data_IF_923843799203
#
_entry.id   IF_923843799203
#
_cell.length_a   1.000
_cell.length_b   1.000
_cell.length_c   1.000
_cell.angle_alpha   90.00
_cell.angle_beta   90.00
_cell.angle_gamma   90.00
#
_symmetry.space_group_name_H-M   'P 1'
#
loop_
_entity.id
_entity.type
_entity.pdbx_description
1 polymer ?
#
# COMPACT_ATOMS: atom_id res chain seq x y z
N UNK A 1 -2.05 19.29 -24.14
CA UNK A 1 -0.41 19.09 -23.84
C UNK A 1 -0.48 17.90 -25.06
N UNK A 2 0.86 18.26 -25.73
CA UNK A 2 1.12 17.53 -26.51
C UNK A 2 1.22 15.70 -26.34
N UNK A 3 0.61 14.80 -27.36
CA UNK A 3 1.28 13.79 -27.53
C UNK A 3 2.41 13.22 -27.08
N UNK A 4 3.45 13.90 -28.43
CA UNK A 4 4.81 14.05 -28.81
C UNK A 4 5.77 14.46 -27.05
N UNK A 5 5.18 15.40 -26.71
CA UNK A 5 6.32 15.42 -25.21
C UNK A 5 5.86 14.33 -24.14
N UNK A 6 4.41 13.66 -24.05
CA UNK A 6 4.20 12.75 -23.10
C UNK A 6 5.14 11.23 -24.10
N UNK A 7 5.01 11.35 -25.18
CA UNK A 7 5.78 9.93 -25.56
C UNK A 7 7.25 9.81 -25.17
N UNK A 8 7.82 10.99 -25.56
CA UNK A 8 9.24 11.62 -25.77
C UNK A 8 10.06 11.52 -24.17
N UNK A 9 8.79 11.58 -23.22
CA UNK A 9 9.71 11.17 -21.50
C UNK A 9 9.09 9.93 -21.25
N UNK A 10 8.52 8.96 -22.16
CA UNK A 10 8.08 7.81 -21.66
C UNK A 10 9.07 6.70 -22.34
N UNK A 11 9.62 7.51 -23.44
CA UNK A 11 11.03 6.98 -23.93
C UNK A 11 12.11 7.40 -23.50
N UNK A 12 12.37 7.94 -22.72
CA UNK A 12 13.28 8.45 -21.32
C UNK A 12 13.84 7.83 -20.56
N UNK A 13 12.36 6.57 -19.78
CA UNK A 13 12.34 6.08 -19.06
C UNK A 13 12.70 4.56 -19.57
N UNK A 14 12.89 4.49 -20.63
CA UNK A 14 12.79 3.31 -21.72
C UNK A 14 14.56 2.59 -21.23
N UNK A 15 15.03 3.47 -21.38
CA UNK A 15 16.56 3.50 -22.11
C UNK A 15 16.91 3.41 -20.43
N UNK A 16 16.82 3.28 -19.24
CA UNK A 16 17.06 2.65 -17.55
C UNK A 16 16.99 1.34 -17.49
N UNK A 17 16.15 0.95 -18.04
CA UNK A 17 16.34 -0.45 -17.82
C UNK A 17 16.90 -1.61 -18.38
N UNK A 18 18.27 -1.04 -18.86
CA UNK A 18 19.66 -1.99 -19.19
C UNK A 18 20.59 -2.15 -18.06
N UNK A 19 20.78 -0.94 -17.10
CA UNK A 19 21.68 -0.90 -15.92
C UNK A 19 21.56 -2.10 -15.07
N UNK A 20 23.00 -2.57 -14.62
CA UNK A 20 23.08 -3.68 -13.92
C UNK A 20 23.21 -2.87 -11.96
N UNK A 21 22.11 -3.58 -11.72
CA UNK A 21 22.23 -3.55 -9.88
C UNK A 21 23.57 -3.19 -9.35
N UNK A 22 23.75 -1.63 -8.97
CA UNK A 22 25.22 -0.94 -8.50
C UNK A 22 25.42 -0.21 -8.47
N UNK A 23 24.72 0.80 -9.45
CA UNK A 23 25.28 2.05 -9.67
C UNK A 23 24.60 3.01 -8.54
N UNK A 24 25.36 3.63 -7.60
CA UNK A 24 24.67 4.98 -7.26
C UNK A 24 23.98 5.79 -7.86
N UNK A 25 22.69 5.59 -8.19
CA UNK A 25 21.94 6.22 -9.23
C UNK A 25 21.81 7.86 -8.47
N UNK A 26 22.01 8.72 -8.49
CA UNK A 26 22.18 9.89 -7.65
C UNK A 26 21.82 10.34 -9.27
N UNK A 27 20.81 10.35 -10.36
CA UNK A 27 20.34 10.79 -11.15
C UNK A 27 18.99 11.22 -10.89
N UNK A 28 19.10 12.70 -11.36
CA UNK A 28 17.80 13.50 -11.11
C UNK A 28 16.73 12.62 -11.53
N UNK A 29 15.44 12.00 -10.88
CA UNK A 29 14.06 11.65 -10.99
C UNK A 29 13.32 12.47 -11.56
N UNK A 30 12.89 13.02 -12.07
CA UNK A 30 12.32 13.79 -12.70
C UNK A 30 11.04 14.67 -12.05
N UNK A 31 10.74 13.55 -10.77
CA UNK A 31 9.46 14.05 -9.98
C UNK A 31 10.58 14.32 -8.64
N UNK A 32 11.64 14.36 -8.23
CA UNK A 32 12.39 14.47 -6.78
C UNK A 32 12.28 12.62 -6.30
N UNK A 33 12.05 13.27 -5.07
CA UNK A 33 12.24 11.79 -3.76
C UNK A 33 10.12 11.86 -3.62
N UNK A 34 10.25 10.53 -3.52
CA UNK A 34 9.09 10.10 -2.91
C UNK A 34 8.82 10.40 -1.48
N UNK A 35 7.55 11.12 -1.17
CA UNK A 35 7.16 11.47 0.48
C UNK A 35 7.52 10.40 1.32
N UNK A 36 7.98 10.40 2.35
CA UNK A 36 7.83 9.37 3.21
C UNK A 36 7.64 10.02 4.73
N UNK A 37 6.55 9.14 5.38
CA UNK A 37 6.02 9.40 6.70
C UNK A 37 7.02 8.44 8.05
N UNK A 38 6.90 9.53 8.73
CA UNK A 38 7.86 8.64 10.48
C UNK A 38 6.86 7.59 10.48
N UNK A 39 7.20 5.98 11.10
CA UNK A 39 6.48 5.16 11.91
C UNK A 39 6.89 5.31 13.19
N UNK A 40 5.39 5.79 13.81
CA UNK A 40 5.50 6.33 15.56
C UNK A 40 5.88 6.22 16.07
N UNK A 41 6.26 4.50 16.38
CA UNK A 41 6.86 3.86 17.05
C UNK A 41 8.32 4.17 17.10
N UNK A 42 8.67 4.48 15.89
CA UNK A 42 10.40 4.20 16.01
C UNK A 42 10.91 5.02 15.74
N UNK A 43 10.20 6.59 14.42
CA UNK A 43 10.69 7.34 13.37
C UNK A 43 11.07 6.98 12.25
N UNK A 44 11.25 5.32 11.94
CA UNK A 44 11.42 4.54 10.55
C UNK A 44 10.75 5.51 9.62
N UNK A 45 11.39 5.84 8.33
CA UNK A 45 10.67 6.84 7.62
C UNK A 45 10.30 5.61 6.37
N UNK A 46 9.25 5.48 6.22
CA UNK A 46 8.45 4.84 5.47
C UNK A 46 8.15 5.82 3.90
N UNK A 47 8.24 4.95 3.34
CA UNK A 47 7.38 5.30 1.78
C UNK A 47 5.84 5.82 1.83
N UNK A 48 5.55 6.65 1.42
CA UNK A 48 3.88 6.89 1.66
C UNK A 48 2.88 6.20 0.50
N UNK A 49 3.45 5.53 -0.87
CA UNK A 49 3.18 4.67 -1.65
C UNK A 49 3.96 3.29 -1.39
N UNK A 50 3.05 2.26 -1.74
CA UNK A 50 3.33 0.41 -1.68
C UNK A 50 2.40 -0.33 -2.29
N UNK A 51 3.21 -0.91 -2.76
CA UNK A 51 1.96 -2.16 -3.48
C UNK A 51 1.25 -3.06 -2.78
N UNK A 52 -0.14 -3.04 -2.61
CA UNK A 52 -0.47 -4.40 -2.49
C UNK A 52 -0.05 -6.15 -3.41
N UNK A 53 -1.26 -6.81 -3.17
CA UNK A 53 -0.85 -8.43 -3.77
C UNK A 53 -1.99 -8.33 -4.77
N UNK A 54 -1.22 -7.74 -6.17
CA UNK A 54 -2.29 -7.93 -7.38
C UNK A 54 -2.16 -9.28 -7.99
N UNK A 55 -2.71 -10.09 -8.64
CA UNK A 55 -3.12 -10.83 -9.17
C UNK A 55 -1.78 -11.99 -9.68
N UNK A 56 -0.97 -10.95 -10.45
CA UNK A 56 0.87 -11.36 -11.13
C UNK A 56 1.16 -11.66 -9.76
N UNK A 57 1.16 -11.55 -8.42
CA UNK A 57 2.03 -12.17 -7.24
C UNK A 57 1.42 -13.42 -6.99
N UNK A 58 -0.05 -13.36 -7.27
CA UNK A 58 -0.35 -14.31 -6.40
C UNK A 58 -0.56 -16.16 -6.85
N UNK A 59 -0.16 -15.79 -8.71
CA UNK A 59 -0.34 -16.56 -9.65
C UNK A 59 0.80 -17.09 -10.24
N UNK A 60 0.98 -17.91 -10.70
CA UNK A 60 2.19 -17.88 -11.81
C UNK A 60 1.71 -18.27 -13.38
N UNK A 61 2.66 -16.54 -13.78
CA UNK A 61 1.44 -15.89 -15.09
C UNK A 61 1.82 -16.86 -16.50
N UNK A 62 0.41 -16.74 -17.36
CA UNK A 62 0.97 -17.94 -17.97
C UNK A 62 2.09 -17.48 -19.34
N UNK A 63 2.31 -16.22 -19.41
CA UNK A 63 3.38 -15.26 -20.28
C UNK A 63 4.75 -15.44 -19.30
N UNK A 64 4.48 -16.05 -18.40
CA UNK A 64 6.28 -15.71 -17.73
C UNK A 64 6.05 -15.19 -16.73
N UNK A 65 7.57 -14.81 -16.56
CA UNK A 65 7.57 -13.61 -14.90
C UNK A 65 8.07 -12.45 -15.07
N UNK A 66 8.27 -11.84 -16.22
CA UNK A 66 9.07 -10.49 -17.18
C UNK A 66 7.95 -9.58 -16.60
N UNK A 67 6.63 -9.62 -16.64
CA UNK A 67 5.65 -8.67 -16.10
C UNK A 67 5.44 -8.29 -14.58
N UNK A 68 5.37 -9.42 -14.03
CA UNK A 68 5.50 -9.35 -12.47
C UNK A 68 6.75 -8.48 -11.61
N UNK A 69 8.12 -9.09 -12.17
CA UNK A 69 9.68 -8.54 -11.90
C UNK A 69 9.39 -6.84 -12.41
N UNK A 70 8.88 -6.43 -13.85
CA UNK A 70 8.51 -5.33 -14.66
C UNK A 70 7.77 -4.15 -13.38
N UNK A 71 7.08 -5.00 -12.74
CA UNK A 71 5.84 -4.21 -11.73
C UNK A 71 6.58 -3.90 -10.43
N UNK A 72 7.58 -4.88 -10.21
CA UNK A 72 8.48 -4.94 -8.96
C UNK A 72 9.61 -3.49 -9.16
N UNK A 73 10.10 -3.86 -10.26
CA UNK A 73 11.17 -2.84 -10.52
C UNK A 73 10.67 -1.46 -10.63
N UNK A 74 9.24 -1.22 -11.08
CA UNK A 74 8.59 0.12 -11.29
C UNK A 74 8.50 0.84 -10.09
N UNK A 75 7.99 0.21 -9.09
CA UNK A 75 7.60 0.42 -7.85
C UNK A 75 9.06 0.60 -7.20
N UNK A 76 9.49 0.05 -7.11
CA UNK A 76 11.08 0.45 -6.19
C UNK A 76 11.86 1.72 -7.33
N UNK A 77 12.09 1.71 -8.43
CA UNK A 77 12.23 2.85 -8.97
C UNK A 77 11.82 4.04 -8.89
N UNK A 78 10.52 3.99 -8.28
CA UNK A 78 9.55 5.37 -8.29
C UNK A 78 9.87 5.56 -6.67
N UNK A 79 11.21 5.09 -6.08
CA UNK A 79 10.99 4.81 -3.85
C UNK A 79 10.17 4.33 -3.62
N UNK A 80 8.99 3.74 -3.97
CA UNK A 80 8.28 2.47 -3.16
C UNK A 80 9.22 1.43 -2.71
N UNK A 81 8.68 1.30 -1.40
CA UNK A 81 9.14 0.08 -0.24
C UNK A 81 8.32 -0.72 0.22
N UNK A 82 6.86 -0.97 0.39
CA UNK A 82 6.32 -0.88 0.71
C UNK A 82 5.41 -2.18 -0.26
N UNK A 83 5.97 -3.33 0.52
CA UNK A 83 4.59 -4.89 -0.47
C UNK A 83 4.31 -5.45 0.64
N UNK A 84 2.81 -5.39 0.41
CA UNK A 84 1.78 -5.87 1.19
C UNK A 84 1.74 -7.14 0.41
N UNK A 85 1.43 -8.25 1.50
CA UNK A 85 1.34 -9.46 0.80
C UNK A 85 0.00 -10.28 0.47
N UNK A 86 -0.52 -11.19 -0.31
CA UNK A 86 -2.26 -11.93 -0.06
C UNK A 86 -2.03 -12.66 1.51
N UNK A 87 -3.60 -12.43 1.19
CA UNK A 87 -3.93 -12.70 2.91
C UNK A 87 -4.26 -14.36 2.75
N UNK A 88 -4.05 -14.88 1.56
CA UNK A 88 -4.66 -16.13 1.30
C UNK A 88 -3.71 -17.62 0.63
N UNK A 89 -3.54 -17.95 0.78
CA UNK A 89 -2.65 -19.26 -0.02
C UNK A 89 -3.91 -19.85 -0.93
N UNK A 90 -3.73 -20.12 -1.80
CA UNK A 90 -4.22 -21.14 -3.01
C UNK A 90 -3.69 -21.65 -4.26
N UNK A 91 -3.94 -22.76 -4.28
CA UNK A 91 -3.91 -24.09 -3.57
C UNK A 91 -2.07 -24.08 -3.37
N UNK A 92 -1.17 -22.46 -3.88
CA UNK A 92 0.01 -22.76 -4.08
C UNK A 92 0.51 -21.93 -3.46
N UNK A 93 1.93 -21.25 -2.75
CA UNK A 93 1.85 -19.88 -2.00
C UNK A 93 2.26 -19.17 -3.42
N UNK A 94 2.28 -17.85 -2.95
CA UNK A 94 2.12 -16.51 -3.78
C UNK A 94 3.88 -16.85 -4.43
N UNK A 95 4.04 -16.07 -5.91
CA UNK A 95 5.28 -15.63 -6.26
C UNK A 95 6.28 -15.01 -5.95
N UNK A 96 5.46 -13.95 -5.10
CA UNK A 96 6.35 -12.50 -4.93
C UNK A 96 8.04 -12.93 -3.96
N UNK A 97 7.96 -14.04 -3.11
CA UNK A 97 9.32 -14.30 -2.42
C UNK A 97 10.25 -14.98 -3.17
N UNK A 98 9.92 -15.58 -4.51
CA UNK A 98 10.80 -16.32 -5.47
C UNK A 98 10.79 -15.52 -6.51
N UNK A 99 9.78 -13.94 -7.01
CA UNK A 99 10.46 -13.00 -7.57
C UNK A 99 11.58 -12.20 -7.18
N UNK A 100 11.33 -11.86 -5.82
CA UNK A 100 12.46 -11.15 -5.02
C UNK A 100 13.97 -11.79 -5.54
N UNK A 101 14.15 -13.28 -4.89
CA UNK A 101 15.13 -13.53 -5.19
C UNK A 101 15.67 -13.67 -6.65
N UNK A 102 14.74 -13.87 -7.82
CA UNK A 102 15.53 -13.93 -8.94
C UNK A 102 15.39 -12.64 -9.48
N UNK A 103 15.24 -11.79 -8.70
CA UNK A 103 15.92 -10.48 -8.97
C UNK A 103 17.11 -9.72 -8.23
N UNK A 104 17.54 -10.70 -8.04
CA UNK A 104 18.99 -10.73 -6.93
C UNK A 104 19.12 -10.99 -5.34
N UNK A 105 17.86 -10.70 -4.75
CA UNK A 105 17.36 -10.87 -3.41
C UNK A 105 17.25 -9.77 -2.51
N UNK A 106 15.96 -9.43 -2.90
CA UNK A 106 15.67 -8.05 -2.55
C UNK A 106 14.64 -7.85 -1.27
N UNK A 107 14.73 -8.91 -0.68
CA UNK A 107 13.79 -8.69 0.85
C UNK A 107 14.29 -7.75 1.67
N UNK A 108 15.56 -7.95 2.00
CA UNK A 108 16.12 -7.08 2.61
C UNK A 108 16.13 -5.39 2.55
N UNK A 109 15.45 -5.45 1.38
CA UNK A 109 15.51 -3.74 0.54
C UNK A 109 14.38 -3.25 0.75
N UNK A 110 13.24 -3.98 0.91
CA UNK A 110 12.10 -3.75 0.93
C UNK A 110 11.52 -3.80 1.94
N UNK A 111 10.46 -3.13 2.43
CA UNK A 111 9.33 -3.56 3.69
C UNK A 111 8.38 -4.19 3.42
N UNK A 112 8.57 -5.80 3.90
CA UNK A 112 7.75 -6.53 3.83
C UNK A 112 5.98 -6.63 5.00
N UNK A 113 5.64 -6.91 4.02
CA UNK A 113 3.78 -6.76 5.01
C UNK A 113 3.27 -8.15 5.08
N UNK A 114 3.52 -8.93 6.01
CA UNK A 114 3.05 -10.42 5.93
C UNK A 114 1.05 -10.59 6.51
N UNK A 115 0.13 -11.46 6.99
CA UNK A 115 -1.07 -11.17 7.15
C UNK A 115 -1.13 -12.76 7.75
N UNK A 116 -1.59 -13.10 8.51
CA UNK A 116 -2.21 -14.23 9.34
C UNK A 116 -3.90 -14.35 8.88
N UNK A 117 -4.48 -15.39 8.65
CA UNK A 117 -6.02 -15.27 8.27
C UNK A 117 -6.32 -16.22 8.31
N UNK A 118 -6.13 -17.36 9.63
CA UNK A 118 -6.77 -18.58 9.47
C UNK A 118 -6.91 -18.62 11.10
N UNK A 119 -7.60 -19.56 11.55
CA UNK A 119 -8.40 -19.59 13.17
C UNK A 119 -7.39 -20.37 13.28
N UNK A 120 -7.53 -20.29 15.00
CA UNK A 120 -6.38 -20.84 16.03
C UNK A 120 -5.07 -21.24 16.18
N UNK A 121 -4.68 -21.18 17.17
CA UNK A 121 -3.34 -20.96 17.77
C UNK A 121 -2.37 -21.43 17.07
N UNK A 122 -2.44 -22.90 16.75
CA UNK A 122 -1.29 -23.79 16.13
C UNK A 122 -1.10 -23.09 14.18
N UNK A 123 -2.41 -23.55 14.23
CA UNK A 123 -2.40 -22.95 12.40
C UNK A 123 -2.50 -21.44 12.13
N UNK A 124 -2.43 -20.01 13.07
CA UNK A 124 -1.95 -19.75 13.38
C UNK A 124 -0.12 -19.56 13.02
N UNK A 125 0.49 -20.38 13.52
CA UNK A 125 2.19 -20.39 13.96
C UNK A 125 2.54 -21.04 12.53
N UNK A 126 1.31 -21.84 11.73
CA UNK A 126 1.72 -22.66 10.80
C UNK A 126 1.86 -21.98 9.69
N UNK A 127 0.73 -20.92 9.62
CA UNK A 127 0.50 -19.66 9.09
C UNK A 127 1.55 -18.63 8.96
N UNK A 128 2.42 -18.15 9.50
CA UNK A 128 2.79 -17.51 10.05
C UNK A 128 4.50 -17.66 9.62
N UNK A 129 4.75 -19.14 9.60
CA UNK A 129 5.92 -19.58 9.52
C UNK A 129 5.65 -20.23 8.13
N UNK A 130 4.96 -20.44 6.93
CA UNK A 130 4.89 -20.47 5.73
C UNK A 130 5.05 -19.37 4.98
N UNK A 131 4.40 -18.23 5.66
CA UNK A 131 4.56 -16.76 5.20
C UNK A 131 6.12 -16.36 4.99
N UNK A 132 6.70 -16.58 6.23
CA UNK A 132 8.23 -16.41 6.40
C UNK A 132 8.71 -16.65 5.48
N UNK A 133 8.87 -18.29 5.17
CA UNK A 133 9.35 -19.53 3.94
C UNK A 133 8.95 -18.61 2.78
N UNK A 134 7.91 -18.09 2.43
CA UNK A 134 7.59 -18.13 0.86
C UNK A 134 8.27 -16.79 0.33
N UNK A 135 8.02 -16.00 1.38
CA UNK A 135 8.99 -14.46 1.52
C UNK A 135 10.56 -14.47 1.22
N UNK A 136 11.11 -16.00 2.18
CA UNK A 136 12.55 -15.60 2.16
C UNK A 136 13.05 -14.90 2.93
N UNK A 137 12.57 -14.53 4.12
CA UNK A 137 13.07 -13.34 5.07
C UNK A 137 12.82 -13.64 6.06
N UNK A 138 14.25 -14.00 7.02
CA UNK A 138 13.70 -14.06 8.38
C UNK A 138 13.09 -13.73 8.99
N UNK A 139 12.95 -12.46 9.18
CA UNK A 139 12.29 -10.98 9.88
C UNK A 139 11.73 -10.37 9.29
N UNK A 140 10.31 -10.57 9.11
CA UNK A 140 9.38 -9.58 8.49
C UNK A 140 9.39 -7.88 8.57
N UNK A 141 8.75 -7.55 8.56
CA UNK A 141 9.00 -5.73 9.01
C UNK A 141 7.66 -6.02 9.82
N UNK A 142 6.55 -6.05 9.11
CA UNK A 142 5.35 -6.06 9.55
C UNK A 142 4.37 -7.50 9.46
N UNK A 143 4.03 -7.61 10.65
CA UNK A 143 2.90 -9.17 10.56
C UNK A 143 1.60 -8.57 11.15
N UNK A 144 0.43 -8.57 10.38
CA UNK A 144 -0.75 -8.18 10.26
C UNK A 144 -1.84 -9.18 10.88
N UNK A 145 -2.51 -9.59 11.94
CA UNK A 145 -3.88 -10.41 11.94
C UNK A 145 -5.02 -9.70 10.91
N UNK A 146 -5.33 -10.42 9.74
CA UNK A 146 -6.05 -10.01 9.01
C UNK A 146 -7.94 -9.82 9.19
N UNK A 147 -8.67 -8.79 9.06
CA UNK A 147 -9.73 -8.10 9.38
C UNK A 147 -9.88 -8.79 11.00
N UNK A 148 -8.94 -8.40 11.77
CA UNK A 148 -9.48 -8.98 13.56
C UNK A 148 -9.72 -10.33 13.37
N UNK A 149 -9.24 -11.40 12.72
CA UNK A 149 -9.65 -12.54 13.02
C UNK A 149 -9.06 -13.60 13.83
N UNK A 150 -10.15 -14.19 14.17
CA UNK A 150 -9.62 -15.00 15.63
C UNK A 150 -8.56 -14.32 16.63
N UNK A 151 -8.61 -13.00 17.36
CA UNK A 151 -8.15 -12.20 18.06
C UNK A 151 -7.70 -12.83 18.95
N UNK A 152 -8.36 -13.42 19.71
CA UNK A 152 -8.04 -14.19 21.49
C UNK A 152 -6.42 -15.27 21.10
N UNK A 153 -6.66 -16.27 19.91
CA UNK A 153 -5.25 -16.50 19.44
C UNK A 153 -4.50 -16.24 18.64
N UNK A 154 -4.62 -15.24 17.44
CA UNK A 154 -3.82 -14.58 16.36
C UNK A 154 -2.85 -13.54 17.15
N UNK A 155 -3.48 -12.72 17.42
CA UNK A 155 -3.02 -11.76 18.53
C UNK A 155 -1.96 -11.99 19.48
N UNK A 156 -2.24 -12.67 20.61
CA UNK A 156 -0.85 -13.23 21.59
C UNK A 156 0.22 -13.85 20.40
N UNK A 157 -0.05 -14.72 19.44
CA UNK A 157 0.68 -15.38 18.01
C UNK A 157 1.11 -14.03 17.89
N UNK A 158 0.74 -12.77 17.38
CA UNK A 158 2.49 -12.04 16.52
C UNK A 158 2.65 -11.27 17.59
N UNK A 159 2.03 -11.68 18.74
CA UNK A 159 2.98 -10.89 20.07
C UNK A 159 4.75 -11.87 20.63
N UNK A 160 4.17 -13.05 20.16
CA UNK A 160 5.22 -14.12 20.29
C UNK A 160 6.48 -13.91 18.95
N UNK A 161 5.82 -14.04 17.69
CA UNK A 161 6.74 -13.88 16.74
C UNK A 161 7.65 -12.49 16.71
N UNK A 162 6.64 -11.48 17.42
CA UNK A 162 7.97 -10.03 17.59
C UNK A 162 8.82 -10.14 18.78
N UNK A 163 8.77 -11.32 19.65
CA UNK A 163 9.42 -11.26 21.04
C UNK A 163 10.53 -12.23 20.54
N UNK A 164 10.27 -13.09 19.31
CA UNK A 164 11.25 -14.09 18.74
C UNK A 164 12.01 -13.14 17.80
N UNK A 165 11.86 -12.08 17.65
CA UNK A 165 12.62 -11.37 16.10
C UNK A 165 12.06 -11.77 14.97
N UNK A 166 11.24 -12.54 15.23
CA UNK A 166 10.89 -13.09 13.56
C UNK A 166 9.78 -11.32 12.89
N UNK A 167 9.25 -10.58 13.47
CA UNK A 167 8.38 -9.60 12.96
C UNK A 167 8.78 -8.32 13.92
N UNK A 168 9.14 -7.18 13.23
CA UNK A 168 9.77 -5.75 13.55
C UNK A 168 8.38 -5.03 14.18
N UNK A 169 7.76 -5.29 13.39
CA UNK A 169 6.17 -4.48 13.52
C UNK A 169 5.08 -5.36 13.68
N UNK A 170 4.04 -5.15 14.62
CA UNK A 170 2.71 -6.13 14.65
C UNK A 170 1.40 -5.29 14.43
N UNK A 171 0.40 -5.32 13.76
CA UNK A 171 -0.97 -4.93 14.02
C UNK A 171 -1.94 -5.98 13.09
N UNK A 172 -2.97 -5.13 12.99
CA UNK A 172 -4.30 -5.63 12.77
C UNK A 172 -5.03 -4.98 11.41
N UNK A 173 -5.81 -5.61 10.60
CA UNK A 173 -6.00 -5.01 9.07
C UNK A 173 -7.87 -5.76 9.68
N UNK A 174 -8.12 -3.96 8.91
CA UNK A 174 -10.08 -4.30 9.06
C UNK A 174 -10.13 -3.54 7.71
N UNK A 175 -10.60 -3.86 6.62
CA UNK A 175 -10.52 -3.22 5.15
C UNK A 175 -11.94 -3.08 4.90
N UNK A 176 -12.84 -4.12 5.22
CA UNK A 176 -14.17 -4.22 4.56
C UNK A 176 -15.45 -4.49 6.32
N UNK A 177 -15.19 -3.39 6.43
CA UNK A 177 -16.17 -3.15 7.45
C UNK A 177 -16.99 -1.74 7.94
N UNK A 178 -18.37 -1.48 8.11
CA UNK A 178 -19.15 -0.85 7.98
C UNK A 178 -19.28 -0.07 10.42
N UNK A 179 -18.66 -0.78 10.55
CA UNK A 179 -18.60 -0.85 11.91
C UNK A 179 -17.60 -0.70 12.57
N UNK A 180 -16.35 0.10 12.66
CA UNK A 180 -15.10 0.38 13.54
C UNK A 180 -15.07 0.74 14.89
N UNK A 181 -15.88 0.32 15.62
CA UNK A 181 -15.82 -0.05 17.16
C UNK A 181 -15.16 -0.82 17.92
N UNK A 182 -15.19 -2.48 17.16
CA UNK A 182 -14.37 -3.00 17.24
C UNK A 182 -12.87 -3.02 17.29
N UNK A 183 -12.19 -2.32 16.25
CA UNK A 183 -10.99 -1.73 16.12
C UNK A 183 -10.29 -0.56 17.05
N UNK A 184 -11.12 -0.11 17.62
CA UNK A 184 -11.06 1.64 18.09
C UNK A 184 -10.85 1.01 19.34
N UNK A 185 -11.55 0.26 20.12
CA UNK A 185 -11.19 0.23 21.10
C UNK A 185 -9.98 -1.26 21.16
N UNK A 186 -9.61 -1.89 20.26
CA UNK A 186 -8.35 -2.75 20.34
C UNK A 186 -7.41 -1.59 20.17
N UNK A 187 -7.18 -0.54 19.02
CA UNK A 187 -6.16 0.39 19.41
C UNK A 187 -5.85 0.81 20.35
N UNK A 188 -6.94 1.32 21.32
CA UNK A 188 -7.04 2.06 22.72
C UNK A 188 -6.16 0.90 23.72
N UNK A 189 -6.83 -0.51 23.87
CA UNK A 189 -6.12 -1.28 24.04
C UNK A 189 -4.81 -1.80 24.80
N UNK A 190 -4.34 -2.47 23.18
CA UNK A 190 -3.82 -2.71 22.78
C UNK A 190 -2.17 -2.11 22.24
N UNK A 191 -2.28 -0.96 21.66
CA UNK A 191 -1.76 0.13 21.14
C UNK A 191 -0.97 -1.00 20.00
N UNK A 192 -1.15 -1.16 18.96
CA UNK A 192 -0.22 -2.18 18.01
C UNK A 192 -0.21 -0.65 17.35
N UNK A 193 1.65 -1.41 16.57
CA UNK A 193 2.32 -0.44 15.85
C UNK A 193 1.80 0.26 14.32
N UNK A 194 0.88 -0.73 13.77
CA UNK A 194 0.32 -0.60 12.41
C UNK A 194 -1.28 -0.98 12.74
N UNK A 195 -2.21 -0.57 11.92
CA UNK A 195 -3.49 -0.48 11.67
C UNK A 195 -3.33 -0.04 10.13
N UNK A 196 -3.94 -1.30 9.30
CA UNK A 196 -4.60 -1.28 7.67
C UNK A 196 -6.11 -1.29 7.47
N UNK A 197 -6.61 -0.42 6.86
CA UNK A 197 -7.67 -0.11 6.57
C UNK A 197 -8.37 0.44 5.21
N UNK A 198 -9.22 -0.03 4.94
CA UNK A 198 -10.19 0.26 3.70
C UNK A 198 -10.22 1.55 3.76
N UNK A 199 -9.70 2.72 3.08
CA UNK A 199 -9.96 4.02 3.64
C UNK A 199 -9.39 4.44 1.91
N UNK A 200 -11.02 5.44 1.58
CA UNK A 200 -10.71 5.74 -0.10
C UNK A 200 -11.67 7.12 -0.11
N UNK A 201 -11.73 7.63 -1.28
CA UNK A 201 -12.69 9.09 -1.35
C UNK A 201 -14.31 8.95 -0.94
N UNK A 202 -14.35 7.52 -1.53
CA UNK A 202 -15.88 7.21 -1.50
C UNK A 202 -16.58 6.32 -0.40
N UNK A 203 -15.28 6.13 0.67
CA UNK A 203 -15.19 5.11 1.89
C UNK A 203 -14.73 6.12 3.06
N UNK A 204 -15.02 6.88 3.72
CA UNK A 204 -14.27 7.43 4.53
C UNK A 204 -15.03 7.14 6.02
N UNK A 205 -15.49 6.00 6.00
CA UNK A 205 -15.91 5.21 7.64
C UNK A 205 -14.72 5.15 8.90
N UNK A 206 -13.38 4.49 8.09
CA UNK A 206 -12.37 4.89 9.47
C UNK A 206 -12.11 5.96 10.05
N UNK A 207 -12.00 7.41 9.02
CA UNK A 207 -12.07 8.94 9.63
C UNK A 207 -13.55 9.26 10.15
N UNK A 208 -14.41 9.15 9.68
CA UNK A 208 -16.08 9.39 10.62
C UNK A 208 -15.97 8.41 11.44
N UNK A 209 -15.27 7.58 11.66
CA UNK A 209 -15.35 6.76 13.38
C UNK A 209 -14.01 6.64 14.12
N UNK A 210 -13.78 7.78 14.30
CA UNK A 210 -12.76 8.05 14.91
C UNK A 210 -11.29 7.30 14.64
N UNK A 211 -11.22 6.42 14.05
CA UNK A 211 -9.66 5.14 13.51
C UNK A 211 -8.79 5.85 13.35
N UNK A 212 -8.66 7.37 12.13
CA UNK A 212 -7.70 8.20 12.24
C UNK A 212 -7.21 9.35 13.22
N UNK A 213 -8.21 9.96 14.03
CA UNK A 213 -7.70 10.28 15.42
C UNK A 213 -7.17 10.02 16.36
N UNK A 214 -7.92 8.32 16.37
CA UNK A 214 -7.27 7.40 17.68
C UNK A 214 -5.83 7.29 17.38
N UNK A 215 -5.35 7.32 16.28
CA UNK A 215 -4.25 6.73 15.63
C UNK A 215 -2.83 7.72 15.44
N UNK A 216 -3.55 9.02 15.39
CA UNK A 216 -3.07 10.32 15.69
C UNK A 216 -2.27 9.83 17.51
N UNK A 217 -3.19 9.82 18.16
CA UNK A 217 -3.46 10.42 19.26
C UNK A 217 -2.61 9.49 19.94
N UNK A 218 -2.59 7.98 19.77
CA UNK A 218 -1.66 6.77 20.50
C UNK A 218 -0.32 6.63 19.71
N UNK A 219 0.11 7.20 18.57
CA UNK A 219 1.48 7.18 17.84
C UNK A 219 0.95 5.55 17.09
N UNK A 220 -0.13 5.48 16.26
CA UNK A 220 0.01 4.33 16.13
C UNK A 220 0.21 4.83 14.12
N UNK A 221 0.93 3.78 13.65
CA UNK A 221 0.91 3.54 11.93
C UNK A 221 -0.66 3.34 10.83
N UNK A 222 -0.54 4.51 10.09
CA UNK A 222 -2.21 3.88 9.58
C UNK A 222 -1.66 3.60 8.04
N UNK A 223 -1.83 2.25 7.42
CA UNK A 223 -1.72 1.90 5.93
C UNK A 223 -3.52 1.86 5.08
N UNK A 224 -4.05 3.00 4.53
CA UNK A 224 -4.49 2.73 3.90
C UNK A 224 -4.52 2.03 2.95
N UNK A 225 -5.91 1.10 2.56
CA UNK A 225 -5.77 0.06 1.61
C UNK A 225 -7.09 0.25 0.86
N UNK A 226 -7.37 -0.09 -0.40
CA UNK A 226 -8.81 -0.30 -1.06
C UNK A 226 -8.99 0.94 -1.79
N UNK A 227 -8.17 2.30 -2.00
CA UNK A 227 -7.81 3.63 -2.35
C UNK A 227 -9.04 3.45 -3.35
N UNK A 228 -8.96 2.86 -4.62
CA UNK A 228 -9.91 2.93 -5.64
C UNK A 228 -10.91 2.03 -5.37
N UNK A 229 -11.39 1.68 -4.14
CA UNK A 229 -12.74 1.42 -3.91
C UNK A 229 -13.90 2.12 -3.91
N UNK A 230 -15.15 2.05 -4.48
CA UNK A 230 -16.61 2.58 -4.33
C UNK A 230 -17.77 2.17 -3.51
N UNK A 231 -18.62 2.86 -3.22
CA UNK A 231 -19.75 1.90 -2.22
C UNK A 231 -20.04 0.49 -3.06
N UNK A 232 -20.17 1.06 -4.21
CA UNK A 232 -19.97 -0.73 -5.23
C UNK A 232 -18.90 -0.92 -5.93
N UNK A 233 -18.71 -2.16 -5.40
CA UNK A 233 -17.31 -2.79 -6.40
C UNK A 233 -16.58 -2.28 -7.81
N UNK A 234 -16.09 -1.86 -8.22
CA UNK A 234 -15.34 -1.61 -9.27
C UNK A 234 -16.10 0.14 -9.70
N UNK A 235 -17.10 0.75 -8.93
CA UNK A 235 -18.02 2.00 -9.08
C UNK A 235 -16.79 3.30 -9.79
N UNK A 236 -15.96 3.26 -8.85
CA UNK A 236 -14.84 4.75 -8.91
C UNK A 236 -14.71 5.15 -10.23
N UNK A 237 -13.97 4.50 -10.96
CA UNK A 237 -13.05 4.90 -12.59
C UNK A 237 -14.36 4.85 -13.35
N UNK A 238 -15.52 3.89 -12.77
CA UNK A 238 -16.63 4.18 -14.29
C UNK A 238 -17.29 5.56 -13.28
N UNK A 239 -17.81 5.61 -12.50
CA UNK A 239 -18.47 7.04 -12.10
C UNK A 239 -17.48 8.28 -12.86
N UNK A 240 -16.11 7.93 -13.02
CA UNK A 240 -15.25 9.26 -13.44
C UNK A 240 -14.55 8.95 -14.88
N UNK A 241 -15.45 8.02 -15.28
CA UNK A 241 -14.70 7.29 -16.77
C UNK A 241 -15.02 8.65 -17.50
N UNK A 242 -15.72 9.66 -17.84
CA UNK A 242 -15.84 10.21 -19.02
C UNK A 242 -15.94 12.31 -18.48
N UNK A 243 -15.24 11.93 -17.14
CA UNK A 243 -14.79 13.10 -16.56
C UNK A 243 -13.67 13.51 -16.43
N UNK A 244 -13.06 14.57 -16.89
CA UNK A 244 -11.88 15.45 -16.84
C UNK A 244 -11.91 15.80 -15.70
N UNK A 245 -10.16 15.36 -14.99
CA UNK A 245 -9.92 15.57 -13.34
C UNK A 245 -10.27 17.45 -13.54
N UNK A 246 -10.93 17.69 -12.34
CA UNK A 246 -10.66 19.06 -12.09
C UNK A 246 -9.47 20.18 -12.23
N UNK A 247 -9.64 21.28 -12.74
CA UNK A 247 -8.29 22.76 -13.03
C UNK A 247 -7.75 22.54 -11.55
N UNK A 248 -8.53 23.09 -10.52
CA UNK A 248 -8.07 23.23 -9.31
C UNK A 248 -7.53 22.12 -8.52
N UNK A 249 -7.35 20.79 -9.00
CA UNK A 249 -6.64 19.39 -8.91
C UNK A 249 -5.35 19.26 -9.37
N UNK A 250 -5.38 20.21 -10.95
CA UNK A 250 -4.24 19.73 -11.41
C UNK A 250 -3.37 20.96 -11.55
N UNK A 251 -3.64 22.11 -10.47
CA UNK A 251 -2.72 23.18 -10.35
C UNK A 251 -1.86 22.52 -8.99
N UNK A 252 -2.52 21.46 -8.32
CA UNK A 252 -1.22 20.75 -7.36
C UNK A 252 -0.98 19.20 -7.93
N UNK A 253 -0.86 19.38 -9.51
CA UNK A 253 -0.01 18.67 -9.64
C UNK A 253 -0.77 17.34 -10.25
N UNK A 254 -2.45 16.72 -10.18
CA UNK A 254 -2.81 15.83 -10.01
C UNK A 254 -3.57 15.77 -11.55
N UNK A 255 -2.90 14.46 -12.35
CA UNK A 255 -3.45 14.74 -13.65
C UNK A 255 -4.28 13.75 -13.95
N UNK A 256 -4.54 12.54 -13.44
CA UNK A 256 -5.30 10.88 -13.29
C UNK A 256 -6.72 10.71 -12.23
N UNK A 257 -7.39 10.48 -12.08
CA UNK A 257 -8.40 10.22 -11.14
C UNK A 257 -7.48 8.64 -10.10
N UNK A 258 -6.80 8.11 -10.29
CA UNK A 258 -6.28 7.27 -9.49
C UNK A 258 -5.00 8.28 -8.64
N UNK A 259 -4.46 9.14 -9.14
CA UNK A 259 -4.00 10.49 -8.64
C UNK A 259 -4.80 11.31 -7.41
N UNK A 260 -5.84 11.44 -8.08
CA UNK A 260 -6.93 12.15 -6.88
C UNK A 260 -7.27 11.60 -6.41
N UNK A 261 -8.04 9.86 -5.91
CA UNK A 261 -7.67 9.15 -4.55
C UNK A 261 -6.39 9.56 -4.04
N UNK A 262 -5.81 8.65 -4.45
CA UNK A 262 -4.35 8.84 -3.54
C UNK A 262 -4.09 9.69 -2.61
N UNK A 263 -3.79 10.84 -3.51
CA UNK A 263 -3.26 12.31 -3.18
C UNK A 263 -4.67 12.58 -1.91
N UNK A 264 -5.84 12.73 -2.07
CA UNK A 264 -7.26 12.87 -1.07
C UNK A 264 -6.99 12.18 -0.23
N UNK A 265 -6.35 10.64 0.15
CA UNK A 265 -5.80 9.88 1.01
C UNK A 265 -4.28 10.71 1.83
N UNK A 266 -3.27 10.66 1.01
CA UNK A 266 -2.42 11.57 1.28
C UNK A 266 -2.45 12.77 2.26
N UNK A 267 -3.50 13.42 1.50
CA UNK A 267 -3.48 14.52 2.69
C UNK A 267 -4.13 14.98 3.95
N UNK A 268 -4.75 13.19 4.07
CA UNK A 268 -4.85 13.22 5.48
C UNK A 268 -3.53 12.67 6.01
N UNK A 269 -3.21 13.68 7.56
CA UNK A 269 -1.97 13.54 8.49
C UNK A 269 -1.72 12.00 8.98
N UNK A 270 -2.70 11.28 9.42
CA UNK A 270 -3.20 10.45 9.55
C UNK A 270 -2.34 9.00 9.58
N UNK A 271 -2.87 9.05 7.91
CA UNK A 271 -2.36 8.12 7.08
C UNK A 271 -0.83 7.91 7.03
N UNK A 272 0.31 7.28 7.21
CA UNK A 272 1.55 6.91 7.14
C UNK A 272 1.83 6.21 5.94
N UNK A 273 0.99 5.55 5.07
CA UNK A 273 1.54 4.97 3.82
C UNK A 273 0.00 3.98 3.59
N UNK A 274 -0.09 3.90 1.84
CA UNK A 274 -0.70 3.55 1.32
C UNK A 274 -0.75 2.41 0.39
N UNK A 275 -1.39 1.11 0.34
CA UNK A 275 -1.01 0.09 -0.41
C UNK A 275 -2.19 -0.17 -1.78
N UNK A 276 -1.73 0.31 -3.22
CA UNK A 276 -2.38 0.00 -4.43
C UNK A 276 -2.44 -1.31 -4.49
N UNK A 277 -3.36 -1.73 -5.75
CA UNK A 277 -2.65 -3.35 -6.72
C UNK A 277 -3.17 -2.94 -8.00
N UNK A 278 -2.31 -3.06 -8.92
CA UNK A 278 -2.27 -3.25 -10.29
C UNK A 278 -1.37 -4.05 -11.17
N UNK A 279 -1.88 -4.70 -12.03
CA UNK A 279 -0.78 -6.21 -13.01
C UNK A 279 -0.65 -5.14 -13.68
N UNK A 280 -0.95 -3.49 -14.10
CA UNK A 280 -0.34 -2.94 -15.26
C UNK A 280 0.63 -2.07 -15.21
N UNK A 281 1.75 -2.03 -15.56
CA UNK A 281 3.17 -1.32 -15.33
C UNK A 281 2.62 0.39 -15.73
N UNK A 282 2.04 0.42 -16.53
CA UNK A 282 1.46 2.11 -16.70
C UNK A 282 1.32 2.06 -15.65
N UNK A 283 0.58 1.77 -15.23
CA UNK A 283 -0.27 2.14 -13.78
C UNK A 283 0.39 1.94 -12.55
N UNK A 284 1.47 2.05 -12.46
CA UNK A 284 2.25 2.21 -11.29
C UNK A 284 3.05 3.62 -11.62
N UNK A 285 3.32 3.81 -12.82
CA UNK A 285 3.81 5.34 -12.37
C UNK A 285 2.75 6.30 -11.97
N UNK A 286 1.59 6.13 -13.15
CA UNK A 286 0.43 6.80 -12.40
C UNK A 286 0.34 6.83 -11.27
N UNK A 287 -0.06 5.81 -10.18
CA UNK A 287 -0.24 5.42 -8.84
C UNK A 287 1.10 6.00 -8.03
N UNK A 288 2.29 6.10 -8.31
CA UNK A 288 3.23 6.41 -7.76
C UNK A 288 3.44 7.89 -7.85
N UNK A 289 3.06 8.48 -8.53
CA UNK A 289 3.40 10.00 -8.97
C UNK A 289 2.35 10.39 -7.94
N UNK A 290 1.50 9.81 -7.43
CA UNK A 290 0.53 10.67 -6.51
C UNK A 290 1.27 11.10 -5.47
N UNK A 291 2.63 10.26 -4.94
CA UNK A 291 3.60 10.22 -4.07
C UNK A 291 4.27 11.50 -3.51
N UNK A 292 4.70 12.20 -4.43
CA UNK A 292 5.54 13.28 -4.89
C UNK A 292 4.74 14.33 -4.83
N UNK A 293 5.49 15.91 -4.90
CA UNK A 293 4.89 16.92 -4.72
C UNK A 293 4.12 17.24 -3.75
N UNK A 294 2.75 18.54 -3.69
CA UNK A 294 2.10 18.97 -2.70
C UNK A 294 0.96 17.69 -2.80
N UNK A 295 0.74 17.34 -1.39
CA UNK A 295 -0.96 17.08 -0.84
C UNK A 295 -1.63 17.92 -0.48
N UNK A 296 -3.29 17.50 -0.85
CA UNK A 296 -4.01 18.51 -0.55
C UNK A 296 -4.40 18.45 1.19
N UNK A 297 -4.23 19.73 1.34
CA UNK A 297 -4.84 20.06 2.71
C UNK A 297 -6.56 19.75 3.05
N UNK A 298 -6.95 20.16 4.21
CA UNK A 298 -8.31 19.96 4.32
C UNK A 298 -9.06 20.39 3.63
N UNK A 299 -9.09 21.69 3.44
CA UNK A 299 -10.21 22.39 2.33
C UNK A 299 -9.92 21.63 1.14
N UNK A 300 -8.93 22.00 0.85
CA UNK A 300 -9.01 20.98 -0.73
C UNK A 300 -9.16 19.69 -0.67
N UNK A 301 -9.32 18.95 0.23
CA UNK A 301 -9.69 17.26 0.14
C UNK A 301 -11.07 17.35 0.70
N UNK A 302 -11.73 18.77 0.94
CA UNK A 302 -13.61 18.60 1.16
C UNK A 302 -13.68 19.12 -0.35
N UNK A 303 -13.01 19.99 -1.07
CA UNK A 303 -13.39 20.22 -2.16
C UNK A 303 -13.62 19.35 -3.15
N UNK A 304 -12.57 18.27 -3.08
CA UNK A 304 -12.41 17.09 -4.03
C UNK A 304 -13.27 16.19 -3.71
N UNK A 305 -13.62 16.14 -2.21
CA UNK A 305 -14.66 15.12 -1.99
C UNK A 305 -16.50 15.83 -2.40
N UNK A 306 -16.49 17.32 -2.53
CA UNK A 306 -17.71 17.86 -2.81
C UNK A 306 -17.83 17.50 -3.93
N UNK A 307 -16.52 18.05 -5.15
CA UNK A 307 -16.76 17.47 -6.55
C UNK A 307 -17.44 16.39 -6.81
N UNK A 308 -16.66 14.94 -6.20
CA UNK A 308 -16.59 13.90 -6.67
C UNK A 308 -18.11 13.46 -6.26
N UNK A 309 -18.95 13.78 -5.12
CA UNK A 309 -20.32 13.65 -4.69
C UNK A 309 -21.18 14.37 -5.91
N UNK A 310 -21.07 15.47 -6.43
CA UNK A 310 -21.27 16.37 -7.42
C UNK A 310 -21.65 15.30 -8.70
N UNK A 311 -20.97 14.61 -8.87
CA UNK A 311 -20.69 13.45 -10.22
C UNK A 311 -21.84 11.97 -10.18
N UNK A 312 -22.27 11.72 -8.40
CA UNK A 312 -22.76 10.56 -8.24
C UNK A 312 -24.42 11.33 -8.25
#
# INVERSE_FOLDING_TARGET
>A
MDRRRFLQQSAALSAAASMPFGVTAQNSRPYGSIHTRAIPSTNEALPVLGIGAPPVFINEPEEGRDLPKEIIRNVINMGGRLFDTPAFFRPNDPILGELLTEMGGLQDDLFLAGKITVEGKQQGIDHVNRVINYLGKDTLDLLLVHNMRDMENNWPTLKQFRDEGKARYIGVSLTRKTDYKPLTDFMKAERPDFVMTGYSITQQGPAEQDVMAIAQDLGIAIIGAEPFKAVEDGAFFSMVADVEVPEFAREIGINSWAQYSLKWILGDPAVTSIVYETSTPRYVFDNMTAGYGEFPDQAMRKQMSDFLLSLA
#
